data_IF_710395888352
#
_entry.id   IF_710395888352
#
_cell.length_a   1.000
_cell.length_b   1.000
_cell.length_c   1.000
_cell.angle_alpha   90.00
_cell.angle_beta   90.00
_cell.angle_gamma   90.00
#
_symmetry.space_group_name_H-M   'P 1'
#
loop_
_entity.id
_entity.type
_entity.pdbx_description
1 polymer ?
#
# COMPACT_ATOMS: atom_id res chain seq x y z
N UNK A 1 8.14 16.50 29.98
CA UNK A 1 7.89 17.45 28.76
C UNK A 1 7.82 16.37 27.59
N UNK A 2 7.06 16.55 26.73
CA UNK A 2 6.84 15.94 25.28
C UNK A 2 7.71 16.15 24.18
N UNK A 3 8.83 15.00 24.02
CA UNK A 3 9.71 15.29 23.41
C UNK A 3 9.13 15.88 21.89
N UNK A 4 8.93 16.67 21.38
CA UNK A 4 8.48 16.51 19.88
C UNK A 4 9.42 15.92 18.60
N UNK A 5 9.11 15.58 17.93
CA UNK A 5 10.64 15.33 16.91
C UNK A 5 11.21 16.00 16.62
N UNK A 6 12.54 16.18 16.52
CA UNK A 6 13.22 16.92 16.12
C UNK A 6 13.38 17.85 14.91
N UNK A 7 13.52 18.91 14.54
CA UNK A 7 13.12 19.73 13.01
C UNK A 7 13.73 18.95 11.94
N UNK A 8 14.92 18.45 11.97
CA UNK A 8 15.12 17.82 10.85
C UNK A 8 14.79 16.61 10.50
N UNK A 9 14.38 15.56 11.76
CA UNK A 9 13.79 14.57 11.53
C UNK A 9 12.22 14.80 11.44
N UNK A 10 11.45 15.75 11.30
CA UNK A 10 10.30 16.08 11.12
C UNK A 10 10.10 16.75 9.17
N UNK A 11 11.20 17.43 9.84
CA UNK A 11 11.48 17.87 8.01
C UNK A 11 11.92 16.78 7.18
N UNK A 12 12.33 15.57 6.98
CA UNK A 12 13.32 14.40 6.81
C UNK A 12 11.79 13.49 6.34
N UNK A 13 11.33 13.38 7.78
CA UNK A 13 9.48 12.53 7.28
C UNK A 13 8.53 13.23 6.34
N UNK A 14 8.51 14.69 6.59
CA UNK A 14 7.33 15.25 5.68
C UNK A 14 7.97 15.29 4.40
N UNK A 15 9.15 15.25 3.87
CA UNK A 15 9.85 15.67 2.15
C UNK A 15 9.23 14.12 1.60
N UNK A 16 9.84 13.03 2.75
CA UNK A 16 9.52 11.64 2.09
C UNK A 16 8.04 11.57 1.79
N UNK A 17 7.36 11.95 3.06
CA UNK A 17 5.95 11.46 2.71
C UNK A 17 5.12 12.46 1.40
N UNK A 18 6.00 13.17 1.29
CA UNK A 18 5.38 14.34 -0.16
C UNK A 18 5.55 13.41 -1.09
N UNK A 19 7.28 12.92 -1.30
CA UNK A 19 7.60 12.04 -2.11
C UNK A 19 6.86 10.63 -2.81
N UNK A 20 6.82 10.08 -1.61
CA UNK A 20 6.13 8.89 -1.36
C UNK A 20 4.91 8.80 -2.28
N UNK A 21 3.83 10.06 -1.74
CA UNK A 21 2.52 10.45 -2.52
C UNK A 21 2.59 10.17 -3.57
N UNK A 22 3.20 11.16 -4.06
CA UNK A 22 3.32 11.38 -5.80
C UNK A 22 3.70 9.81 -6.52
N UNK A 23 4.86 9.06 -5.64
CA UNK A 23 5.17 8.26 -6.53
C UNK A 23 3.85 6.79 -6.66
N UNK A 24 3.49 7.15 -5.44
CA UNK A 24 2.01 5.98 -5.48
C UNK A 24 1.23 6.42 -5.79
N UNK A 25 0.34 7.72 -6.27
CA UNK A 25 -0.18 8.16 -6.93
C UNK A 25 -0.09 7.82 -8.69
N UNK A 26 0.95 8.27 -8.86
CA UNK A 26 1.48 7.62 -10.34
C UNK A 26 1.90 5.65 -10.46
N UNK A 27 2.07 5.14 -9.80
CA UNK A 27 2.04 3.73 -9.76
C UNK A 27 0.06 3.37 -9.21
N UNK A 28 -0.87 4.17 -8.65
CA UNK A 28 -1.66 3.20 -8.47
C UNK A 28 -2.24 4.12 -10.13
N UNK A 29 -2.63 4.72 -10.09
CA UNK A 29 -3.08 5.43 -11.69
C UNK A 29 -2.31 4.62 -12.83
N UNK A 30 -1.60 4.05 -12.75
CA UNK A 30 -0.89 2.82 -13.94
C UNK A 30 -1.26 1.77 -14.06
N UNK A 31 -1.32 0.96 -12.48
CA UNK A 31 -1.61 0.08 -12.12
C UNK A 31 -3.19 -0.05 -12.53
N UNK A 32 -4.40 0.80 -12.27
CA UNK A 32 -5.71 1.01 -12.55
C UNK A 32 -5.82 1.14 -14.14
N UNK A 33 -5.06 1.29 -14.77
CA UNK A 33 -5.13 1.85 -15.62
C UNK A 33 -4.83 1.02 -17.01
N UNK A 34 -3.52 -0.09 -16.06
CA UNK A 34 -3.44 -1.44 -16.90
C UNK A 34 -4.47 -2.49 -17.27
N UNK A 35 -4.93 -2.42 -15.86
CA UNK A 35 -6.30 -3.16 -15.72
C UNK A 35 -7.05 -2.66 -16.73
N UNK A 36 -7.84 -1.50 -17.19
CA UNK A 36 -8.27 -0.66 -17.60
C UNK A 36 -10.04 -0.52 -16.82
N UNK A 37 -9.62 -0.48 -15.68
CA UNK A 37 -11.03 -0.10 -14.38
C UNK A 37 -11.59 0.82 -15.12
N UNK A 38 -11.39 2.17 -15.25
CA UNK A 38 -11.87 3.08 -15.70
C UNK A 38 -12.78 2.67 -17.01
N UNK A 39 -12.48 1.82 -17.91
CA UNK A 39 -12.65 1.52 -19.16
C UNK A 39 -14.02 1.00 -19.58
N UNK A 40 -15.10 1.36 -20.72
CA UNK A 40 -16.38 0.66 -21.07
C UNK A 40 -16.37 -0.69 -20.52
N UNK A 41 -15.15 -1.24 -21.74
CA UNK A 41 -15.25 -2.93 -21.42
C UNK A 41 -13.77 -3.38 -20.93
N UNK A 42 -13.99 -4.58 -20.53
CA UNK A 42 -12.54 -5.79 -20.48
C UNK A 42 -11.71 -5.51 -21.49
N UNK A 43 -10.65 -5.59 -21.32
CA UNK A 43 -9.27 -5.45 -22.52
C UNK A 43 -9.57 -6.89 -22.48
N UNK A 44 -9.27 -7.22 -24.07
CA UNK A 44 -9.06 -8.70 -24.68
C UNK A 44 -7.65 -9.39 -24.06
N UNK A 45 -6.95 -8.90 -23.58
CA UNK A 45 -5.62 -9.42 -23.48
C UNK A 45 -5.47 -9.97 -21.67
N UNK A 46 -6.57 -9.34 -21.72
CA UNK A 46 -6.34 -9.76 -19.90
C UNK A 46 -6.92 -11.16 -20.03
N UNK A 47 -6.24 -12.05 -18.77
CA UNK A 47 -6.55 -13.00 -18.23
C UNK A 47 -8.28 -13.00 -16.95
N UNK A 48 -8.31 -14.33 -17.13
CA UNK A 48 -10.18 -14.33 -16.29
C UNK A 48 -9.69 -13.72 -14.73
N UNK A 49 -8.64 -14.63 -14.36
CA UNK A 49 -8.66 -13.60 -13.13
C UNK A 49 -8.09 -12.27 -12.83
N UNK A 50 -7.80 -11.50 -14.28
CA UNK A 50 -7.56 -9.86 -14.15
C UNK A 50 -8.79 -9.16 -14.31
N UNK A 51 -9.83 -9.91 -15.15
CA UNK A 51 -11.28 -9.40 -15.26
C UNK A 51 -12.24 -9.65 -13.95
N UNK A 52 -11.49 -10.57 -13.32
CA UNK A 52 -12.18 -10.69 -11.89
C UNK A 52 -12.41 -9.35 -10.96
N UNK A 53 -10.69 -9.50 -11.11
CA UNK A 53 -9.82 -8.03 -9.65
C UNK A 53 -10.73 -6.95 -10.66
N UNK A 54 -10.44 -6.49 -11.99
CA UNK A 54 -10.90 -5.81 -12.11
C UNK A 54 -12.47 -5.12 -11.68
N UNK A 55 -13.56 -5.95 -12.35
CA UNK A 55 -14.83 -6.12 -11.94
C UNK A 55 -14.77 -6.15 -10.40
N UNK A 56 -14.08 -6.24 -9.11
CA UNK A 56 -13.81 -6.28 -7.47
C UNK A 56 -13.73 -4.43 -7.62
N UNK A 57 -13.40 -4.64 -7.99
CA UNK A 57 -11.57 -3.03 -7.93
C UNK A 57 -13.16 -1.91 -8.72
N UNK A 58 -13.84 -1.81 -9.67
CA UNK A 58 -15.25 -1.46 -10.01
C UNK A 58 -15.78 -1.08 -8.71
N UNK A 59 -16.49 -2.33 -8.51
CA UNK A 59 -17.25 -2.44 -7.56
C UNK A 59 -17.19 -1.38 -6.30
N UNK A 60 -15.42 -1.59 -5.80
CA UNK A 60 -15.10 -1.01 -4.59
C UNK A 60 -14.78 0.57 -4.74
N UNK A 61 -14.40 1.05 -6.38
CA UNK A 61 -14.76 2.43 -6.42
C UNK A 61 -15.90 2.82 -6.22
N UNK A 62 -16.84 2.58 -6.66
CA UNK A 62 -18.07 3.26 -7.08
C UNK A 62 -18.56 3.25 -5.29
N UNK A 63 -18.25 2.29 -4.55
CA UNK A 63 -18.45 2.38 -2.93
C UNK A 63 -17.76 3.24 -2.29
N UNK A 64 -16.26 4.07 -2.83
CA UNK A 64 -15.87 5.03 -2.21
C UNK A 64 -16.32 6.84 -3.45
N UNK A 65 -16.92 6.47 -4.00
CA UNK A 65 -17.72 7.53 -4.86
C UNK A 65 -17.57 7.87 -6.31
N UNK A 66 -16.47 6.95 -6.95
CA UNK A 66 -16.71 7.24 -8.07
C UNK A 66 -17.68 6.86 -9.08
N UNK A 67 -18.43 7.86 -10.22
CA UNK A 67 -19.36 8.08 -10.69
C UNK A 67 -19.14 7.05 -11.94
N UNK A 68 -20.27 6.01 -12.16
CA UNK A 68 -20.06 5.39 -13.16
C UNK A 68 -21.30 6.14 -14.30
N UNK A 69 -20.71 6.15 -15.53
CA UNK A 69 -21.69 6.53 -16.74
C UNK A 69 -22.24 5.45 -16.99
N UNK A 70 -23.33 4.93 -16.79
CA UNK A 70 -24.18 3.90 -17.48
C UNK A 70 -25.08 3.92 -17.19
N UNK A 71 -26.11 3.30 -18.43
CA UNK A 71 -27.68 3.10 -19.19
C UNK A 71 -27.65 0.93 -18.60
N UNK A 72 -26.78 1.01 -18.21
CA UNK A 72 -26.82 -0.59 -17.81
C UNK A 72 -26.14 -0.78 -16.44
N UNK A 73 -26.97 -1.69 -16.04
CA UNK A 73 -27.46 -2.22 -14.85
C UNK A 73 -26.06 -3.34 -14.56
N UNK A 74 -25.54 -3.82 -15.26
CA UNK A 74 -23.97 -4.65 -15.30
C UNK A 74 -23.09 -3.92 -14.72
N UNK A 75 -21.90 -4.10 -13.48
CA UNK A 75 -21.02 -3.31 -13.30
C UNK A 75 -19.93 -3.53 -14.38
N UNK A 76 -19.98 -4.79 -15.08
CA UNK A 76 -18.37 -5.11 -15.49
C UNK A 76 -18.50 -4.12 -17.17
N UNK A 77 -19.44 -3.41 -17.53
CA UNK A 77 -19.65 -2.75 -18.39
C UNK A 77 -19.94 -0.85 -18.60
N UNK A 78 -19.74 -0.04 -18.92
CA UNK A 78 -19.80 1.43 -18.86
C UNK A 78 -18.83 2.43 -18.46
N UNK A 79 -18.33 3.45 -18.82
CA UNK A 79 -17.07 4.14 -18.33
C UNK A 79 -17.29 4.47 -17.02
N UNK A 80 -16.47 4.38 -16.26
CA UNK A 80 -16.50 4.50 -14.79
C UNK A 80 -14.82 5.76 -14.04
N UNK A 81 -15.32 6.49 -13.54
CA UNK A 81 -14.41 7.34 -12.68
C UNK A 81 -13.53 6.11 -11.99
N UNK A 82 -12.10 6.61 -11.70
CA UNK A 82 -11.35 5.86 -11.03
C UNK A 82 -10.37 6.78 -9.89
N UNK A 83 -10.89 8.32 -9.62
CA UNK A 83 -10.09 8.58 -8.90
C UNK A 83 -10.06 8.31 -7.51
N UNK A 84 -11.11 8.17 -6.62
CA UNK A 84 -11.39 7.89 -5.23
C UNK A 84 -10.93 6.39 -5.37
N UNK A 85 -10.58 5.63 -6.21
CA UNK A 85 -10.00 4.03 -6.44
C UNK A 85 -8.78 4.69 -6.02
N UNK A 86 -8.36 5.38 -7.04
CA UNK A 86 -6.45 5.59 -7.89
C UNK A 86 -6.15 5.72 -5.66
N UNK A 87 -6.57 7.25 -5.17
CA UNK A 87 -6.17 8.00 -3.95
C UNK A 87 -6.12 6.74 -3.14
N UNK A 88 -7.23 5.68 -2.45
CA UNK A 88 -7.24 4.66 -2.08
C UNK A 88 -6.21 3.46 -2.22
N UNK A 89 -5.55 3.03 -3.31
CA UNK A 89 -5.04 2.38 -3.43
C UNK A 89 -3.33 2.83 -3.26
N UNK A 90 -3.14 3.95 -3.73
CA UNK A 90 -2.06 4.81 -3.59
C UNK A 90 -1.70 5.12 -1.85
N UNK A 91 -2.68 5.34 -1.52
CA UNK A 91 -2.55 5.35 0.10
C UNK A 91 -2.55 4.15 0.99
N UNK A 92 -3.36 3.17 0.24
CA UNK A 92 -2.90 1.50 1.41
C UNK A 92 -1.83 1.02 1.04
N UNK A 93 -1.09 1.25 -0.01
CA UNK A 93 0.06 0.26 -0.67
C UNK A 93 0.90 0.90 0.45
N UNK A 94 1.63 2.80 -0.22
CA UNK A 94 2.78 3.17 0.76
C UNK A 94 2.64 3.19 2.45
N UNK A 95 1.16 2.86 2.87
CA UNK A 95 0.79 3.40 4.33
C UNK A 95 1.43 2.04 4.71
N UNK A 96 1.08 1.04 4.25
CA UNK A 96 1.03 -0.01 4.58
C UNK A 96 3.13 -0.71 4.69
N UNK A 97 3.49 -0.27 3.48
CA UNK A 97 4.65 -0.30 3.45
C UNK A 97 5.39 0.84 4.77
N UNK A 98 5.13 2.19 5.29
CA UNK A 98 5.68 2.67 5.59
C UNK A 98 5.42 1.74 7.36
N UNK A 99 4.45 1.73 7.82
CA UNK A 99 3.89 1.29 8.86
C UNK A 99 4.74 -0.55 9.37
N UNK A 100 4.87 -1.47 8.00
CA UNK A 100 5.67 -2.34 8.21
C UNK A 100 7.43 -1.82 8.49
N UNK A 101 7.69 -0.95 8.10
CA UNK A 101 8.92 -0.48 8.38
C UNK A 101 8.85 -0.36 9.95
N UNK A 102 8.30 0.57 10.44
CA UNK A 102 7.33 0.98 11.76
C UNK A 102 7.82 0.01 12.69
N UNK A 103 7.36 -1.17 12.30
CA UNK A 103 6.85 -2.32 13.20
C UNK A 103 8.19 -3.18 13.30
N UNK A 104 8.90 -3.23 11.78
CA UNK A 104 10.59 -3.83 11.72
C UNK A 104 11.47 -3.22 12.82
N UNK A 105 11.67 -1.60 12.59
CA UNK A 105 12.64 -0.86 13.26
C UNK A 105 12.06 -0.79 14.89
N UNK A 106 10.75 -0.90 15.20
CA UNK A 106 11.03 -1.31 16.84
C UNK A 106 10.75 -2.52 17.48
N UNK A 107 11.38 -3.92 16.69
CA UNK A 107 10.97 -5.16 17.04
C UNK A 107 9.74 -5.51 17.40
N UNK A 108 9.10 -5.30 16.41
CA UNK A 108 7.62 -5.38 16.55
C UNK A 108 6.95 -5.99 15.32
N UNK A 109 7.81 -6.62 14.25
CA UNK A 109 7.05 -7.10 12.96
C UNK A 109 7.57 -8.59 13.84
N UNK A 110 6.13 -9.69 13.29
CA UNK A 110 5.90 -10.56 13.93
C UNK A 110 6.20 -11.45 12.66
N UNK A 111 7.22 -12.66 12.79
CA UNK A 111 6.64 -13.68 12.09
C UNK A 111 7.51 -15.12 12.63
N UNK A 112 6.26 -16.13 12.57
CA UNK A 112 6.32 -17.23 13.68
C UNK A 112 6.78 -17.25 15.38
N UNK A 113 6.11 -16.23 16.07
CA UNK A 113 6.44 -15.16 17.08
C UNK A 113 7.80 -14.99 17.21
N UNK A 114 8.61 -14.36 16.31
CA UNK A 114 9.67 -14.06 15.95
C UNK A 114 9.79 -12.66 15.87
N UNK A 115 10.54 -11.03 16.25
CA UNK A 115 10.53 -10.20 15.79
C UNK A 115 11.35 -10.56 14.84
N UNK A 116 11.17 -9.30 13.60
CA UNK A 116 11.76 -9.62 12.19
C UNK A 116 12.03 -8.62 11.42
N UNK A 117 13.17 -8.25 10.51
CA UNK A 117 13.44 -6.85 10.07
C UNK A 117 13.00 -7.03 8.79
N UNK A 118 13.17 -5.73 8.39
CA UNK A 118 12.98 -6.11 6.54
C UNK A 118 14.30 -6.90 6.06
N UNK A 119 14.88 -6.99 6.15
CA UNK A 119 16.50 -7.52 5.74
C UNK A 119 16.38 -8.97 6.15
N UNK A 120 15.55 -9.49 7.28
CA UNK A 120 15.32 -11.16 7.18
C UNK A 120 13.91 -11.33 6.70
N UNK A 121 13.14 -10.65 6.30
CA UNK A 121 11.92 -10.58 5.75
C UNK A 121 12.34 -10.95 3.79
N UNK A 122 13.44 -10.05 3.19
CA UNK A 122 14.21 -10.51 2.37
C UNK A 122 14.43 -12.16 1.82
N UNK A 123 15.35 -12.42 3.16
CA UNK A 123 15.92 -13.91 3.20
C UNK A 123 14.58 -14.63 2.81
N UNK A 124 13.01 -14.80 3.76
CA UNK A 124 12.14 -15.39 3.95
C UNK A 124 10.98 -15.07 2.70
N UNK A 125 11.19 -14.28 2.33
CA UNK A 125 10.32 -14.23 1.02
C UNK A 125 9.77 -15.30 0.11
N UNK A 126 10.93 -15.86 -0.68
CA UNK A 126 11.19 -17.03 -1.34
C UNK A 126 9.96 -18.07 -0.71
N UNK A 127 10.55 -18.35 0.24
CA UNK A 127 9.67 -19.41 1.26
C UNK A 127 8.17 -19.01 1.53
N UNK A 128 7.84 -18.12 1.77
CA UNK A 128 6.41 -17.54 1.71
C UNK A 128 5.60 -17.30 0.42
N UNK A 129 6.25 -17.17 -0.69
CA UNK A 129 5.90 -16.83 -2.12
C UNK A 129 5.74 -15.59 -2.22
N UNK A 130 6.72 -14.42 -1.56
CA UNK A 130 6.60 -13.14 -1.68
C UNK A 130 7.65 -12.83 -2.53
N UNK A 131 7.57 -11.67 -3.50
CA UNK A 131 8.28 -11.21 -4.37
C UNK A 131 9.80 -10.08 -4.11
N UNK A 132 9.44 -9.91 -2.67
CA UNK A 132 10.71 -9.22 -1.93
C UNK A 132 10.01 -8.84 -0.33
N UNK A 133 11.14 -8.79 0.42
CA UNK A 133 10.64 -8.63 1.49
C UNK A 133 9.76 -7.48 2.21
N UNK A 134 9.85 -6.45 1.44
CA UNK A 134 9.03 -5.39 1.65
C UNK A 134 7.44 -5.81 1.31
N UNK A 135 7.37 -6.75 0.19
CA UNK A 135 5.56 -7.48 -0.10
C UNK A 135 6.02 -8.36 1.60
N UNK A 136 6.64 -9.38 1.82
CA UNK A 136 6.18 -9.97 3.10
C UNK A 136 6.42 -9.48 4.51
N UNK A 137 6.84 -8.63 4.44
CA UNK A 137 6.70 -7.01 5.98
C UNK A 137 5.37 -6.38 5.64
N UNK A 138 4.71 -6.83 4.37
CA UNK A 138 3.70 -5.73 4.66
C UNK A 138 2.45 -6.37 4.49
N UNK A 139 2.59 -7.84 4.10
CA UNK A 139 1.56 -9.32 4.83
C UNK A 139 1.74 -9.50 6.26
N UNK A 140 2.88 -9.31 6.28
CA UNK A 140 2.82 -9.07 7.99
C UNK A 140 2.12 -8.55 8.53
N UNK A 141 2.55 -7.51 8.73
CA UNK A 141 1.86 -5.98 9.01
C UNK A 141 -0.08 -5.82 9.38
N UNK A 142 -0.26 -6.70 7.82
CA UNK A 142 -1.53 -6.93 7.79
C UNK A 142 -1.97 -7.88 8.41
N UNK A 143 -1.78 -8.91 8.60
CA UNK A 143 -1.82 -10.15 9.61
C UNK A 143 -2.01 -9.74 11.13
N UNK A 144 -0.90 -8.48 11.63
CA UNK A 144 -1.04 -8.32 12.65
C UNK A 144 -2.61 -7.23 13.27
N UNK A 145 -2.50 -6.22 12.37
CA UNK A 145 -3.65 -5.19 12.36
C UNK A 145 -4.44 -5.42 11.01
N UNK A 146 -5.29 -6.39 11.02
CA UNK A 146 -6.27 -6.49 10.48
C UNK A 146 -7.43 -5.92 10.51
N UNK A 147 -7.77 -4.79 11.79
CA UNK A 147 -8.79 -3.52 11.36
C UNK A 147 -8.02 -2.24 10.57
N UNK A 148 -6.53 -2.44 10.50
CA UNK A 148 -6.06 -1.28 9.81
C UNK A 148 -6.32 -1.72 8.46
N UNK A 149 -5.62 -2.16 7.98
CA UNK A 149 -5.63 -3.08 6.93
C UNK A 149 -6.33 -3.74 5.54
N UNK A 150 -7.31 -4.14 6.72
CA UNK A 150 -8.51 -5.05 6.16
C UNK A 150 -8.19 -6.21 5.04
N UNK A 151 -7.70 -7.14 5.46
CA UNK A 151 -7.52 -8.20 4.70
C UNK A 151 -8.35 -8.48 3.75
N UNK A 152 -8.37 -8.72 2.37
CA UNK A 152 -9.05 -9.21 1.16
C UNK A 152 -9.63 -8.03 0.65
N UNK A 153 -9.10 -6.56 0.91
CA UNK A 153 -9.24 -5.68 0.00
C UNK A 153 -8.90 -5.79 -1.38
N UNK A 154 -9.48 -5.68 -2.35
CA UNK A 154 -8.90 -5.85 -4.05
C UNK A 154 -8.04 -4.60 -4.25
N UNK A 155 -7.89 -3.53 -3.19
CA UNK A 155 -6.45 -2.94 -3.40
C UNK A 155 -5.39 -3.57 -3.53
N UNK A 156 -5.09 -4.78 -2.65
CA UNK A 156 -3.99 -5.10 -2.14
C UNK A 156 -3.42 -6.57 -3.15
N UNK A 157 -4.41 -6.70 -4.25
CA UNK A 157 -4.21 -7.47 -4.98
C UNK A 157 -3.60 -6.82 -6.87
N UNK A 158 -3.88 -5.47 -6.56
CA UNK A 158 -2.88 -4.62 -7.20
C UNK A 158 -1.50 -4.56 -7.30
N UNK A 159 -0.59 -4.77 -8.22
CA UNK A 159 0.72 -4.88 -8.15
C UNK A 159 0.97 -3.35 -9.06
N UNK A 160 2.04 -2.61 -7.84
CA UNK A 160 2.73 -1.83 -8.76
C UNK A 160 4.06 -2.23 -9.34
N UNK A 161 4.26 -1.43 -11.00
CA UNK A 161 5.51 -1.49 -11.90
C UNK A 161 6.58 -1.56 -10.95
N UNK A 162 7.50 -2.90 -11.21
CA UNK A 162 8.65 -2.69 -10.47
C UNK A 162 9.64 -1.24 -10.33
N UNK A 163 9.75 -0.23 -10.97
CA UNK A 163 9.83 0.90 -11.15
C UNK A 163 9.35 1.70 -9.90
N UNK A 164 8.26 1.82 -9.71
CA UNK A 164 7.33 2.77 -9.02
C UNK A 164 7.53 1.90 -7.51
N UNK A 165 7.33 0.60 -7.81
CA UNK A 165 7.84 -0.18 -5.83
C UNK A 165 9.24 0.47 -5.89
N UNK A 166 10.07 0.00 -6.29
CA UNK A 166 11.87 0.09 -6.14
C UNK A 166 11.88 1.73 -5.40
N UNK A 167 10.94 2.51 -6.24
CA UNK A 167 11.70 4.23 -5.82
C UNK A 167 10.54 4.11 -4.13
N UNK A 168 9.71 3.83 -4.00
CA UNK A 168 8.56 3.65 -2.29
C UNK A 168 9.50 3.55 -1.63
N UNK A 169 10.21 2.05 -2.17
CA UNK A 169 11.58 1.30 -0.99
C UNK A 169 12.46 2.24 -0.98
N UNK A 170 13.14 2.49 -1.70
CA UNK A 170 14.16 3.62 -1.83
C UNK A 170 13.89 5.00 -1.14
N UNK A 171 12.73 5.27 -1.08
CA UNK A 171 12.32 6.59 -0.42
C UNK A 171 12.18 6.00 1.51
N UNK A 172 11.71 5.05 1.50
CA UNK A 172 11.12 4.44 3.00
C UNK A 172 12.63 3.76 3.19
N UNK A 173 13.77 3.33 2.70
CA UNK A 173 14.38 2.84 2.99
C UNK A 173 15.64 4.13 3.97
N UNK A 174 15.32 5.45 2.46
CA UNK A 174 15.90 6.81 3.06
C UNK A 174 15.79 6.75 4.13
N UNK A 175 14.56 6.97 4.67
CA UNK A 175 14.40 7.79 6.06
C UNK A 175 14.92 6.91 7.26
N UNK A 176 15.85 8.07 8.08
CA UNK A 176 16.41 7.60 8.84
C UNK A 176 15.25 7.13 10.12
N UNK A 177 15.95 5.75 10.97
CA UNK A 177 15.42 5.22 12.23
C UNK A 177 15.26 5.55 13.14
N UNK A 178 15.64 6.70 13.41
CA UNK A 178 15.31 7.94 14.66
C UNK A 178 13.88 8.59 14.55
N UNK A 179 13.36 8.40 13.16
CA UNK A 179 12.41 8.95 13.08
C UNK A 179 11.19 7.71 13.58
N UNK A 180 11.18 6.54 13.13
CA UNK A 180 10.09 5.63 13.55
C UNK A 180 10.77 5.31 15.18
N UNK A 181 11.33 5.51 15.88
CA UNK A 181 11.99 4.83 17.18
C UNK A 181 11.33 6.64 18.00
N UNK A 182 11.57 7.70 17.76
CA UNK A 182 10.51 8.61 18.79
C UNK A 182 8.92 8.50 18.43
N UNK A 183 8.27 7.81 17.46
CA UNK A 183 7.43 7.87 17.45
C UNK A 183 6.65 6.94 18.50
N UNK A 184 7.37 5.64 18.89
CA UNK A 184 7.03 4.55 19.95
C UNK A 184 7.01 5.70 21.25
N UNK A 185 8.11 7.03 21.57
CA UNK A 185 8.23 7.31 22.65
C UNK A 185 7.11 8.22 22.87
N UNK A 186 6.36 8.50 22.21
CA UNK A 186 4.99 9.18 22.17
C UNK A 186 3.76 8.10 22.42
N UNK A 187 3.70 7.41 21.79
CA UNK A 187 2.90 6.48 22.24
C UNK A 187 2.62 5.92 23.76
N UNK A 188 3.62 5.58 23.91
CA UNK A 188 4.00 4.49 25.27
C UNK A 188 3.87 5.79 26.61
N UNK A 189 3.47 6.61 26.20
CA UNK A 189 3.47 7.93 27.43
C UNK A 189 2.02 8.22 27.74
N UNK A 190 1.04 7.92 26.68
CA UNK A 190 -0.54 8.12 27.24
C UNK A 190 -1.34 6.64 27.30
N UNK A 191 -0.69 5.58 28.41
CA UNK A 191 -1.20 4.98 28.63
C UNK A 191 -0.96 5.12 30.90
#
# INVERSE_FOLDING_TARGET
MMQALDKDLRSALEKTVKAARTVADAAAHAAVDQLGVGHDKPEAFLSDAEKTLRNRLRIHGKQLGDARDSKSTNPTYGKQEVQHLVQEVAYQHWHRMLFARFLADNNLLMYDGVAVTIEECDELAPDEGAKSGWELAGKLAARMLPQVFKPGSPVFELTFAPEHQSELERLLKDLPDAVFKACLLYTSRCV
#
